data_IF_007318253998
#
_entry.id   IF_007318253998
#
_cell.length_a   1.000
_cell.length_b   1.000
_cell.length_c   1.000
_cell.angle_alpha   90.00
_cell.angle_beta   90.00
_cell.angle_gamma   90.00
#
_symmetry.space_group_name_H-M   'P 1'
#
loop_
_entity.id
_entity.type
_entity.pdbx_description
1 polymer ?
#
# COMPACT_ATOMS: atom_id res chain seq x y z
N UNK A 1 0.94 0.46 19.44
CA UNK A 1 0.47 1.21 18.56
C UNK A 1 -0.12 0.13 17.28
N UNK A 2 -1.36 0.54 16.92
CA UNK A 2 -2.08 -0.24 15.96
C UNK A 2 -1.75 0.64 15.08
N UNK A 3 -0.82 0.31 13.89
CA UNK A 3 -0.80 1.55 13.00
C UNK A 3 -2.06 0.94 12.17
N UNK A 4 -2.27 2.16 11.05
CA UNK A 4 -3.33 1.96 10.20
C UNK A 4 -2.73 1.22 8.70
N UNK A 5 -3.37 0.18 8.40
CA UNK A 5 -2.57 -0.58 7.38
C UNK A 5 -1.92 0.18 6.73
N UNK A 6 -0.57 -0.50 7.06
CA UNK A 6 0.62 0.25 5.80
C UNK A 6 0.57 -0.60 5.26
N UNK A 7 1.32 0.33 3.79
CA UNK A 7 1.62 -0.18 2.71
C UNK A 7 2.09 -1.57 2.57
N UNK A 8 3.08 -2.16 3.75
CA UNK A 8 3.37 -3.51 3.88
C UNK A 8 2.23 -4.75 4.55
N UNK A 9 0.83 -3.64 5.20
CA UNK A 9 -0.09 -4.88 5.48
C UNK A 9 -0.61 -4.85 4.59
N UNK A 10 -0.58 -4.34 3.48
CA UNK A 10 -1.63 -4.43 2.04
C UNK A 10 -0.74 -4.99 1.48
N UNK A 11 0.22 -4.88 1.20
CA UNK A 11 1.51 -5.95 -0.10
C UNK A 11 1.21 -7.43 0.92
N UNK A 12 1.52 -7.84 1.97
CA UNK A 12 1.54 -8.74 2.54
C UNK A 12 -0.08 -9.05 2.56
N UNK A 13 -1.18 -8.70 2.60
CA UNK A 13 -2.30 -9.56 2.34
C UNK A 13 -2.60 -9.34 0.09
N UNK A 14 -2.19 -9.14 0.18
CA UNK A 14 -2.53 -9.06 -1.46
C UNK A 14 -1.15 -9.94 -2.34
N UNK A 15 -0.44 -10.79 -1.26
CA UNK A 15 0.44 -11.07 -1.88
C UNK A 15 1.46 -10.91 -2.79
N UNK A 16 1.80 -9.01 -3.47
CA UNK A 16 2.49 -8.31 -3.88
C UNK A 16 3.57 -7.41 -2.98
N UNK A 17 4.53 -6.98 -3.42
CA UNK A 17 5.30 -5.83 -2.45
C UNK A 17 4.94 -4.52 -2.99
N UNK A 18 5.49 -3.80 -1.79
CA UNK A 18 5.00 -2.72 -1.57
C UNK A 18 5.73 -1.81 -3.08
N UNK A 19 6.86 -2.68 -3.47
CA UNK A 19 6.79 -1.51 -4.90
C UNK A 19 6.51 -1.69 -6.40
N UNK A 20 5.40 -3.00 -6.17
CA UNK A 20 4.98 -3.33 -7.39
C UNK A 20 3.08 -2.61 -6.70
N UNK A 21 3.04 -2.65 -5.78
CA UNK A 21 1.52 -2.08 -5.28
C UNK A 21 1.88 -0.26 -5.62
N UNK A 22 2.90 0.54 -5.67
CA UNK A 22 3.54 1.62 -5.56
C UNK A 22 3.12 2.19 -6.97
N UNK A 23 4.09 1.00 -7.81
CA UNK A 23 3.94 1.55 -9.58
C UNK A 23 2.74 1.44 -9.92
N UNK A 24 2.10 0.10 -9.09
CA UNK A 24 0.48 -0.12 -10.09
C UNK A 24 -0.21 1.32 -9.72
N UNK A 25 -0.18 1.79 -8.46
CA UNK A 25 -0.61 3.26 -8.17
C UNK A 25 -0.32 4.19 -8.49
N UNK A 26 1.11 4.48 -9.22
CA UNK A 26 1.70 5.74 -9.41
C UNK A 26 2.06 6.30 -8.15
N UNK A 27 2.50 5.49 -6.93
CA UNK A 27 2.81 6.27 -5.91
C UNK A 27 4.27 6.23 -5.69
N UNK A 28 4.47 7.05 -5.46
CA UNK A 28 6.08 7.61 -5.40
C UNK A 28 6.30 7.93 -3.62
N UNK A 29 5.73 7.33 -2.80
CA UNK A 29 5.81 7.44 -1.74
C UNK A 29 5.57 6.51 -0.57
N UNK A 30 5.65 5.88 0.15
CA UNK A 30 5.38 5.27 1.39
C UNK A 30 4.27 5.66 2.39
N UNK A 31 3.73 6.87 2.15
CA UNK A 31 2.47 7.38 2.43
C UNK A 31 1.37 7.18 1.58
N UNK A 32 0.47 6.16 2.41
CA UNK A 32 -0.83 6.07 2.05
C UNK A 32 -1.93 6.15 3.06
N UNK A 33 -3.14 6.90 2.41
CA UNK A 33 -3.94 7.57 3.39
C UNK A 33 -4.90 6.41 3.78
N UNK A 34 -5.60 6.33 4.84
CA UNK A 34 -6.63 5.14 4.56
C UNK A 34 -7.85 6.06 4.06
N UNK A 35 -8.56 5.25 3.22
CA UNK A 35 -9.20 5.37 1.87
C UNK A 35 -8.57 5.95 0.94
N UNK A 36 -7.78 5.16 0.64
CA UNK A 36 -7.52 5.65 -0.73
C UNK A 36 -7.20 4.77 -1.50
N UNK A 37 -7.77 4.50 -2.64
CA UNK A 37 -8.60 3.71 -3.45
C UNK A 37 -7.17 2.85 -4.29
N UNK A 38 -6.38 1.96 -3.82
CA UNK A 38 -5.26 1.12 -4.23
C UNK A 38 -6.39 0.33 -5.29
N UNK A 39 -5.68 0.58 -6.42
CA UNK A 39 -5.77 -0.26 -7.62
C UNK A 39 -4.48 -1.54 -7.84
N UNK A 40 -4.93 -2.64 -7.11
CA UNK A 40 -4.43 -3.99 -7.08
C UNK A 40 -4.62 -5.18 -7.54
#
# INVERSE_FOLDING_TARGET
>A
MRKGDTLWGISRRFNTTVQCLKLKNGLVSDLIYPNQVLKI
#
